data_IF_948341686227
#
_entry.id   IF_948341686227
#
_cell.length_a   1.000
_cell.length_b   1.000
_cell.length_c   1.000
_cell.angle_alpha   90.00
_cell.angle_beta   90.00
_cell.angle_gamma   90.00
#
_symmetry.space_group_name_H-M   'P 1'
#
loop_
_entity.id
_entity.type
_entity.pdbx_description
1 polymer ?
#
# COMPACT_ATOMS: atom_id res chain seq x y z
N UNK A 1 16.78 2.61 -1.58
CA UNK A 1 16.75 1.93 -0.14
C UNK A 1 16.72 0.81 -0.23
N UNK A 2 17.91 -0.32 -0.23
CA UNK A 2 17.22 -1.77 0.45
C UNK A 2 16.96 -1.78 1.56
N UNK A 3 15.41 -2.75 1.91
CA UNK A 3 14.68 -3.10 3.35
C UNK A 3 15.16 -4.53 3.49
N UNK A 4 15.95 -5.30 2.86
CA UNK A 4 16.23 -6.44 3.42
C UNK A 4 16.63 -7.53 2.66
N UNK A 5 17.35 -8.55 2.35
CA UNK A 5 17.66 -8.80 1.18
C UNK A 5 17.58 -8.94 -0.19
N UNK A 6 18.30 -7.90 -0.40
CA UNK A 6 18.53 -7.18 -1.96
C UNK A 6 16.50 -6.65 -2.31
N UNK A 7 15.73 -7.03 -1.27
CA UNK A 7 14.66 -5.98 -1.76
C UNK A 7 14.74 -4.50 -1.62
N UNK A 8 14.45 -4.12 -3.12
CA UNK A 8 13.58 -2.54 -2.86
C UNK A 8 12.93 -2.16 -3.68
N UNK A 9 12.55 -0.79 -3.49
CA UNK A 9 11.52 0.04 -4.27
C UNK A 9 12.21 0.37 -5.01
N UNK A 10 11.84 0.62 -6.37
CA UNK A 10 12.02 1.02 -7.75
C UNK A 10 11.59 3.03 -7.44
N UNK A 11 12.13 3.40 -8.78
CA UNK A 11 11.48 4.97 -8.68
C UNK A 11 9.86 4.69 -8.31
N UNK A 12 9.49 6.28 -7.75
CA UNK A 12 8.20 6.03 -8.03
C UNK A 12 7.31 6.98 -8.80
N UNK A 13 7.03 6.22 -9.96
CA UNK A 13 5.61 6.96 -10.72
C UNK A 13 4.21 7.55 -9.62
N UNK A 14 4.87 8.95 -9.78
CA UNK A 14 3.38 10.00 -8.73
C UNK A 14 2.70 10.64 -9.97
N UNK A 15 1.34 10.26 -9.62
CA UNK A 15 -0.08 11.04 -10.70
C UNK A 15 -0.76 11.66 -9.42
N UNK A 16 -0.50 13.46 -9.88
CA UNK A 16 -1.39 13.92 -8.87
C UNK A 16 -2.45 14.57 -9.43
N UNK A 17 -3.92 14.22 -8.44
CA UNK A 17 -5.49 13.87 -9.12
C UNK A 17 -5.88 15.29 -8.22
N UNK A 18 -5.25 16.16 -7.11
CA UNK A 18 -5.68 17.21 -6.54
C UNK A 18 -4.67 17.89 -6.25
N UNK A 19 -4.66 18.76 -5.34
CA UNK A 19 -3.82 19.40 -4.87
C UNK A 19 -3.69 18.81 -3.23
N UNK A 20 -4.14 18.02 -2.56
CA UNK A 20 -3.92 17.11 -1.55
C UNK A 20 -3.69 15.67 -2.00
N UNK A 21 -4.45 15.13 -3.06
CA UNK A 21 -4.61 13.49 -3.37
C UNK A 21 -3.54 13.30 -4.43
N UNK A 22 -2.66 12.25 -4.25
CA UNK A 22 -1.58 11.63 -5.33
C UNK A 22 -1.96 9.95 -5.36
N UNK A 23 -1.85 9.40 -6.60
CA UNK A 23 -2.20 8.17 -6.66
C UNK A 23 0.02 8.09 -6.87
N UNK A 24 0.25 6.97 -6.31
CA UNK A 24 1.36 6.58 -6.50
C UNK A 24 1.74 4.92 -6.94
N UNK A 25 2.57 4.87 -7.60
CA UNK A 25 2.81 3.19 -7.90
C UNK A 25 4.56 3.10 -8.30
N UNK A 26 4.66 1.95 -7.50
CA UNK A 26 6.22 1.40 -7.51
C UNK A 26 6.73 0.17 -8.15
N UNK A 27 7.14 -0.37 -8.51
CA UNK A 27 8.09 -1.67 -9.25
C UNK A 27 8.77 -1.69 -7.56
N UNK A 28 8.96 -3.22 -7.57
CA UNK A 28 9.44 -3.61 -5.85
C UNK A 28 10.68 -5.00 -6.80
N UNK A 29 11.46 -4.49 -6.71
CA UNK A 29 12.89 -5.38 -7.26
C UNK A 29 13.91 -6.02 -5.67
N UNK A 30 14.11 -7.10 -6.20
CA UNK A 30 14.89 -7.88 -5.73
C UNK A 30 16.19 -7.91 -6.54
N UNK A 31 17.38 -7.06 -5.16
CA UNK A 31 18.88 -6.98 -6.48
C UNK A 31 18.36 -6.34 -7.48
N UNK A 32 18.49 -7.29 -8.85
CA UNK A 32 18.69 -6.35 -10.41
C UNK A 32 17.03 -6.99 -10.93
N UNK A 33 16.08 -7.70 -10.31
CA UNK A 33 15.23 -8.73 -10.61
C UNK A 33 14.01 -7.84 -10.12
N UNK A 34 13.09 -7.47 -11.04
CA UNK A 34 11.53 -7.19 -11.10
C UNK A 34 10.95 -8.24 -10.71
N UNK A 35 10.47 -8.40 -9.07
CA UNK A 35 9.51 -9.22 -8.57
C UNK A 35 7.76 -8.63 -8.26
N UNK A 36 7.53 -7.38 -9.12
CA UNK A 36 6.24 -6.88 -8.73
C UNK A 36 6.27 -5.66 -8.54
N UNK A 37 5.06 -5.47 -7.90
CA UNK A 37 4.76 -4.00 -7.08
C UNK A 37 3.84 -3.83 -6.61
N UNK A 38 3.31 -2.12 -6.59
CA UNK A 38 2.81 -2.13 -5.32
C UNK A 38 2.16 -0.24 -5.75
N UNK A 39 0.66 -0.13 -5.60
CA UNK A 39 0.04 0.88 -5.85
C UNK A 39 -0.93 1.39 -5.02
N UNK A 40 -1.10 2.69 -4.10
CA UNK A 40 -1.34 3.45 -3.39
C UNK A 40 -2.17 4.85 -3.48
N UNK A 41 -2.85 5.37 -3.17
CA UNK A 41 -3.60 6.70 -3.14
C UNK A 41 -3.16 7.28 -1.96
N UNK A 42 -2.56 8.59 -1.61
CA UNK A 42 -2.03 9.38 -0.73
C UNK A 42 -3.40 10.58 -0.88
N UNK A 43 -3.55 10.98 0.32
CA UNK A 43 -4.05 12.25 1.10
C UNK A 43 -3.25 13.44 1.82
N UNK A 44 -2.79 14.32 1.56
CA UNK A 44 -2.00 14.97 2.54
C UNK A 44 -2.95 16.03 3.43
N UNK A 45 -3.84 16.29 3.06
CA UNK A 45 -4.57 17.19 3.84
C UNK A 45 -5.43 15.83 4.84
N UNK A 46 -6.16 14.72 5.03
CA UNK A 46 -6.50 14.45 5.58
C UNK A 46 -5.40 13.09 6.53
N UNK A 47 -3.73 13.20 6.14
CA UNK A 47 -2.89 12.24 6.41
C UNK A 47 -3.74 10.67 6.13
N UNK A 48 -3.48 10.26 4.80
CA UNK A 48 -4.00 8.95 4.58
C UNK A 48 -3.59 8.31 3.39
N UNK A 49 -3.64 7.11 3.86
CA UNK A 49 -3.16 6.12 2.68
C UNK A 49 -4.39 5.38 2.61
N UNK A 50 -4.59 4.92 1.61
CA UNK A 50 -5.52 3.70 0.63
C UNK A 50 -4.76 3.28 -0.22
N UNK A 51 -4.10 1.63 0.35
CA UNK A 51 -3.84 1.00 0.02
C UNK A 51 -4.93 -0.06 -1.70
N UNK A 52 -3.81 0.48 -2.86
CA UNK A 52 -4.55 -0.43 -3.98
C UNK A 52 -4.51 -1.90 -4.36
N UNK A 53 -3.34 -2.11 -5.30
CA UNK A 53 -2.88 -3.28 -5.51
C UNK A 53 -1.21 -3.69 -5.12
N UNK A 54 -1.00 -4.94 -5.04
CA UNK A 54 0.24 -5.33 -4.45
C UNK A 54 0.46 -6.68 -5.24
N UNK A 55 1.24 -6.41 -6.40
CA UNK A 55 1.55 -7.91 -6.82
C UNK A 55 2.73 -8.41 -6.80
N UNK A 56 3.07 -9.58 -6.73
CA UNK A 56 4.42 -10.12 -6.31
C UNK A 56 4.73 -11.34 -7.42
N UNK A 57 5.39 -11.44 -8.31
CA UNK A 57 5.80 -13.03 -9.13
C UNK A 57 6.03 -13.82 -8.12
N UNK A 58 6.61 -13.91 -7.21
CA UNK A 58 6.43 -14.54 -6.45
C UNK A 58 5.91 -14.80 -5.09
N UNK A 59 5.35 -15.33 -4.37
CA UNK A 59 4.68 -15.51 -3.40
C UNK A 59 5.60 -16.19 -2.00
N UNK A 60 6.57 -15.02 -1.95
CA UNK A 60 7.62 -15.33 -1.03
C UNK A 60 7.40 -14.50 0.14
N UNK A 61 7.35 -15.27 1.39
CA UNK A 61 6.42 -14.71 2.60
C UNK A 61 7.54 -13.50 3.24
N UNK A 62 6.87 -12.60 3.37
CA UNK A 62 7.42 -11.04 3.84
C UNK A 62 7.68 -10.52 2.84
N UNK A 63 8.03 -10.31 1.91
CA UNK A 63 8.33 -8.94 1.00
C UNK A 63 7.30 -8.15 0.72
N UNK A 64 6.05 -8.52 0.95
CA UNK A 64 5.03 -7.37 0.82
C UNK A 64 5.03 -7.07 2.40
N UNK A 65 5.15 -7.44 3.17
CA UNK A 65 5.37 -6.73 4.92
C UNK A 65 6.08 -5.92 5.09
N UNK A 66 7.45 -6.15 4.65
CA UNK A 66 8.46 -5.14 4.46
C UNK A 66 8.05 -3.91 3.50
N UNK A 67 8.01 -3.87 2.54
CA UNK A 67 7.64 -2.98 1.31
C UNK A 67 6.29 -2.33 2.40
N UNK A 68 5.01 -3.12 3.08
CA UNK A 68 4.50 -1.78 3.61
C UNK A 68 5.23 -0.95 4.63
N UNK A 69 5.92 -1.82 5.81
CA UNK A 69 6.41 -1.57 6.88
C UNK A 69 7.58 -0.40 5.99
N UNK A 70 8.20 -0.52 5.35
CA UNK A 70 8.79 0.55 4.80
C UNK A 70 8.41 1.70 4.23
N UNK A 71 7.32 1.89 3.56
CA UNK A 71 6.38 2.79 3.25
C UNK A 71 5.80 3.64 4.38
N UNK A 72 5.51 3.08 5.01
CA UNK A 72 5.25 3.37 6.63
C UNK A 72 6.29 4.42 7.32
N UNK A 73 7.72 4.15 6.36
CA UNK A 73 8.68 5.21 6.86
C UNK A 73 8.57 6.25 6.50
N UNK A 74 8.46 6.10 5.25
CA UNK A 74 8.34 7.41 3.56
C UNK A 74 6.73 8.51 4.49
N UNK A 75 5.77 8.07 5.10
CA UNK A 75 4.67 9.05 5.30
C UNK A 75 4.44 8.66 7.21
N UNK A 76 5.26 8.96 7.89
CA UNK A 76 4.93 9.23 9.28
C UNK A 76 3.72 9.61 9.80
N UNK A 77 2.94 8.71 10.55
CA UNK A 77 1.58 9.27 11.06
C UNK A 77 0.25 9.38 10.26
N UNK A 78 0.91 8.82 8.97
CA UNK A 78 -0.25 8.78 8.15
C UNK A 78 -1.45 7.33 8.76
N UNK A 79 -2.63 7.37 8.42
CA UNK A 79 -3.25 6.39 8.66
C UNK A 79 -3.24 5.52 7.17
N UNK A 80 -3.76 4.31 7.12
CA UNK A 80 -3.65 3.43 6.29
C UNK A 80 -4.96 2.63 6.20
N UNK A 81 -5.24 2.68 4.79
CA UNK A 81 -6.60 1.64 4.82
C UNK A 81 -6.18 1.03 3.68
N UNK A 82 -6.49 -0.55 3.86
CA UNK A 82 -7.09 -1.39 2.31
C UNK A 82 -7.96 -1.32 2.08
N UNK A 83 -8.14 -1.83 0.77
CA UNK A 83 -9.82 -1.38 -0.14
C UNK A 83 -9.81 -2.88 -0.50
N UNK A 84 -11.17 -3.50 -0.65
CA UNK A 84 -11.20 -4.70 -0.91
C UNK A 84 -11.34 -4.97 -2.77
N UNK A 85 -11.39 -3.44 -3.44
CA UNK A 85 -12.01 -3.26 -4.57
C UNK A 85 -11.05 -3.75 -5.75
N UNK A 86 -10.09 -4.12 -5.19
CA UNK A 86 -8.93 -4.41 -6.30
C UNK A 86 -8.57 -6.34 -5.72
N UNK A 87 -9.27 -6.67 -7.06
CA UNK A 87 -9.72 -8.50 -6.59
C UNK A 87 -8.29 -8.87 -6.28
N UNK A 88 -6.98 -8.92 -6.85
CA UNK A 88 -5.74 -9.88 -7.06
C UNK A 88 -5.30 -10.06 -5.71
N UNK A 89 -5.13 -8.53 -5.22
CA UNK A 89 -4.56 -7.90 -3.48
C UNK A 89 -5.68 -8.44 -2.24
N UNK A 90 -6.73 -8.68 -2.55
CA UNK A 90 -7.70 -9.44 -1.28
C UNK A 90 -6.90 -10.66 -0.85
N UNK A 91 -6.12 -11.80 -0.90
CA UNK A 91 -6.33 -12.70 -0.18
C UNK A 91 -4.54 -11.90 0.78
N UNK A 92 -4.28 -10.82 0.21
CA UNK A 92 -2.75 -10.63 1.30
C UNK A 92 -3.47 -9.45 1.94
N UNK A 93 -4.25 -8.24 1.64
CA UNK A 93 -5.01 -7.52 2.43
C UNK A 93 -5.70 -8.16 3.38
N UNK A 94 -6.86 -9.40 3.68
CA UNK A 94 -7.14 -9.89 4.53
C UNK A 94 -6.23 -10.34 5.55
N UNK A 95 -4.77 -11.33 5.02
CA UNK A 95 -3.82 -11.22 5.79
C UNK A 95 -3.56 -10.14 6.50
N UNK A 96 -3.06 -9.22 5.76
CA UNK A 96 -2.54 -8.21 6.88
C UNK A 96 -3.42 -7.54 7.72
N UNK A 97 -4.35 -7.50 7.60
CA UNK A 97 -5.83 -6.83 8.67
C UNK A 97 -5.98 -7.68 9.64
N UNK A 98 -6.00 -9.22 9.01
CA UNK A 98 -5.97 -10.30 10.56
C UNK A 98 -4.71 -10.16 11.57
N UNK A 99 -3.14 -9.67 11.14
CA UNK A 99 -2.02 -9.93 11.51
C UNK A 99 -1.44 -8.31 12.49
N UNK A 100 -2.67 -7.81 11.55
CA UNK A 100 -2.46 -5.93 11.88
C UNK A 100 -3.79 -5.19 12.20
N UNK A 101 -4.59 -5.90 13.01
CA UNK A 101 -5.91 -5.44 12.82
C UNK A 101 -6.11 -3.64 13.01
N UNK A 102 -5.23 -3.09 14.21
CA UNK A 102 -5.15 -1.42 14.19
C UNK A 102 -4.29 -1.02 13.51
N UNK A 103 -3.81 -1.28 12.89
CA UNK A 103 -2.32 -0.54 11.93
C UNK A 103 -3.19 -0.58 10.67
N UNK A 104 -4.02 -0.91 9.70
CA UNK A 104 -4.95 -1.01 8.62
C UNK A 104 -6.40 -1.38 8.68
N UNK A 105 -6.59 -0.13 8.37
CA UNK A 105 -8.18 0.44 8.56
C UNK A 105 -8.99 -0.57 7.91
N UNK A 106 -10.09 -1.21 7.53
CA UNK A 106 -10.65 -2.01 6.62
C UNK A 106 -11.45 -0.91 5.59
N UNK A 107 -11.44 -0.39 4.51
CA UNK A 107 -12.79 0.40 3.71
C UNK A 107 -13.36 -0.64 2.80
N UNK A 108 -14.72 -0.77 3.57
CA UNK A 108 -15.05 -1.97 3.05
C UNK A 108 -17.02 -2.20 3.38
N UNK A 109 -17.78 -3.15 3.01
CA UNK A 109 -19.59 -3.19 2.91
C UNK A 109 -19.23 -3.51 3.91
N UNK A 110 -20.16 -2.81 5.31
CA UNK A 110 -20.52 -3.53 6.39
C UNK A 110 -19.92 -2.66 7.88
N UNK A 111 -18.67 -1.83 7.97
CA UNK A 111 -18.38 -1.36 8.66
C UNK A 111 -18.32 0.29 8.83
N UNK A 112 -18.68 0.79 9.13
CA UNK A 112 -18.61 2.37 8.83
C UNK A 112 -17.15 2.67 8.03
N UNK A 113 -17.22 2.50 6.96
CA UNK A 113 -15.63 2.72 6.24
C UNK A 113 -15.05 3.52 6.42
N UNK A 114 -13.87 3.76 7.37
CA UNK A 114 -13.34 4.63 7.86
C UNK A 114 -12.16 5.30 6.46
N UNK A 115 -12.47 6.04 5.53
CA UNK A 115 -11.50 6.60 4.48
C UNK A 115 -12.09 7.77 4.39
N UNK A 116 -10.58 8.17 3.59
CA UNK A 116 -10.37 9.66 3.35
C UNK A 116 -12.07 10.11 2.19
N UNK A 117 -12.01 11.39 2.68
CA UNK A 117 -13.72 11.95 1.52
C UNK A 117 -13.21 12.13 -0.02
N UNK A 118 -11.79 12.43 0.41
CA UNK A 118 -10.95 12.58 -1.09
C UNK A 118 -10.19 11.84 -1.73
N UNK A 119 -10.67 10.53 -1.39
CA UNK A 119 -10.12 9.10 -1.82
C UNK A 119 -11.13 8.43 -2.22
N UNK A 120 -11.59 7.89 -3.54
CA UNK A 120 -13.15 6.98 -3.77
C UNK A 120 -12.55 6.14 -3.45
N UNK A 121 -12.94 4.78 -2.84
CA UNK A 121 -12.27 3.60 -2.89
C UNK A 121 -12.53 2.45 -3.60
#
# INVERSE_FOLDING_TARGET
MEFGNGVRLGPEHRHRDSDEVAWHQRRIYRDQTDIGGIDYWSCSACRWVLLGEIGLVEQRRGIGTRVLAHLRTELPGYRWSITAAKSPSIPFWLRIRATYPDEYLYCGTGERPVHCPHVDP
#
